data_IF_179544718137
#
_entry.id   IF_179544718137
#
_cell.length_a   1.000
_cell.length_b   1.000
_cell.length_c   1.000
_cell.angle_alpha   90.00
_cell.angle_beta   90.00
_cell.angle_gamma   90.00
#
_symmetry.space_group_name_H-M   'P 1'
#
loop_
_entity.id
_entity.type
_entity.pdbx_description
1 polymer ?
#
# COMPACT_ATOMS: atom_id res chain seq x y z
N UNK A 1 16.24 -20.23 -8.01
CA UNK A 1 16.79 -19.03 -7.08
C UNK A 1 15.48 -18.04 -6.80
N UNK A 2 15.60 -17.62 -5.76
CA UNK A 2 14.81 -16.57 -5.66
C UNK A 2 14.95 -15.42 -5.83
N UNK A 3 14.22 -14.24 -6.57
CA UNK A 3 14.38 -13.29 -6.73
C UNK A 3 14.83 -12.57 -6.23
N UNK A 4 15.63 -11.27 -5.99
CA UNK A 4 16.14 -10.81 -5.18
C UNK A 4 14.74 -9.77 -4.66
N UNK A 5 14.86 -9.14 -3.70
CA UNK A 5 13.92 -8.84 -3.02
C UNK A 5 14.55 -6.53 -2.73
N UNK A 6 12.98 -6.33 -3.38
CA UNK A 6 13.73 -4.75 -2.72
C UNK A 6 13.17 -4.30 -1.68
N UNK A 7 14.20 -3.71 -0.93
CA UNK A 7 13.91 -2.86 0.31
C UNK A 7 12.47 -1.79 0.21
N UNK A 8 11.72 -2.04 1.04
CA UNK A 8 10.04 -1.08 0.65
C UNK A 8 10.15 -0.21 1.92
N UNK A 9 9.96 0.70 1.57
CA UNK A 9 10.50 2.18 2.23
C UNK A 9 8.83 2.30 2.40
N UNK A 10 7.99 2.39 3.81
CA UNK A 10 7.01 3.79 3.65
C UNK A 10 7.23 5.00 4.01
N UNK A 11 6.59 5.69 3.29
CA UNK A 11 7.34 7.34 3.23
C UNK A 11 6.04 7.66 4.46
N UNK A 12 6.75 9.04 5.57
CA UNK A 12 5.43 9.84 6.11
C UNK A 12 4.21 10.36 5.17
N UNK A 13 4.38 10.52 4.16
CA UNK A 13 3.04 10.75 2.93
C UNK A 13 2.15 9.50 3.46
N UNK A 14 2.50 8.27 3.35
CA UNK A 14 1.92 6.99 3.01
C UNK A 14 0.85 7.36 4.59
N UNK A 15 1.39 7.15 5.65
CA UNK A 15 1.39 7.11 6.99
C UNK A 15 0.17 8.13 6.99
N UNK A 16 0.63 9.44 6.41
CA UNK A 16 -0.54 10.43 6.78
C UNK A 16 -2.00 10.37 5.89
N UNK A 17 -1.58 9.51 5.06
CA UNK A 17 -2.66 9.53 3.68
C UNK A 17 -3.54 7.98 4.58
N UNK A 18 -3.01 7.40 5.55
CA UNK A 18 -3.73 6.35 6.39
C UNK A 18 -3.92 6.19 7.67
N UNK A 19 -3.53 7.45 8.20
CA UNK A 19 -4.70 8.27 9.72
C UNK A 19 -5.49 9.00 8.82
N UNK A 20 -5.43 9.79 8.01
CA UNK A 20 -6.60 10.56 6.97
C UNK A 20 -7.61 9.51 7.20
N UNK A 21 -8.01 8.44 6.63
CA UNK A 21 -8.61 7.91 6.15
C UNK A 21 -9.60 6.81 6.59
N UNK A 22 -8.68 6.33 7.92
CA UNK A 22 -8.67 5.09 8.81
C UNK A 22 -8.57 6.08 10.23
N UNK A 23 -9.18 5.39 11.48
CA UNK A 23 -9.52 6.19 12.44
C UNK A 23 -8.31 5.09 13.47
N UNK A 24 -7.59 5.78 14.31
CA UNK A 24 -6.74 5.59 15.54
C UNK A 24 -7.17 4.08 16.15
N UNK A 25 -8.80 4.52 16.24
CA UNK A 25 -9.45 3.14 17.13
C UNK A 25 -10.26 3.06 16.22
N UNK A 26 -10.45 0.58 16.71
CA UNK A 26 -11.93 0.58 15.94
C UNK A 26 -13.44 1.51 15.50
N UNK A 27 -14.16 1.24 14.63
CA UNK A 27 -15.18 2.00 14.87
C UNK A 27 -16.31 1.38 15.50
N UNK A 28 -17.33 1.89 15.56
CA UNK A 28 -18.74 1.05 16.40
C UNK A 28 -19.19 0.22 15.31
N UNK A 29 -18.98 0.06 14.53
CA UNK A 29 -19.74 -1.29 13.62
C UNK A 29 -18.30 -1.91 13.10
N UNK A 30 -17.04 -2.22 14.14
CA UNK A 30 -15.81 -2.91 13.41
C UNK A 30 -15.25 -2.49 12.54
N UNK A 31 -15.46 -0.83 11.89
CA UNK A 31 -14.65 -0.52 11.32
C UNK A 31 -13.31 -0.48 11.48
N UNK A 32 -12.10 -0.67 10.80
CA UNK A 32 -10.85 -1.70 11.08
C UNK A 32 -10.09 0.07 11.44
N UNK A 33 -9.08 0.18 12.32
CA UNK A 33 -7.97 0.37 12.64
C UNK A 33 -6.97 0.99 11.69
N UNK A 34 -6.08 2.32 12.20
CA UNK A 34 -4.97 2.72 11.46
C UNK A 34 -4.10 1.25 11.61
N UNK A 35 -3.85 0.99 12.70
CA UNK A 35 -2.76 -0.34 13.72
C UNK A 35 -3.16 -1.55 12.61
N UNK A 36 -4.86 -2.18 12.75
CA UNK A 36 -5.40 -2.95 12.22
C UNK A 36 -4.82 -2.97 10.91
N UNK A 37 -5.08 -1.55 9.50
CA UNK A 37 -4.47 -1.85 8.42
C UNK A 37 -2.77 -2.16 8.62
N UNK A 38 -2.02 -1.81 9.48
CA UNK A 38 -0.76 -2.00 9.09
C UNK A 38 -0.31 -3.17 9.52
N UNK A 39 -0.78 -4.17 10.77
CA UNK A 39 -0.66 -5.00 11.23
C UNK A 39 -1.65 -6.22 9.90
N UNK A 40 -2.47 -6.34 8.74
CA UNK A 40 -3.01 -7.38 7.95
C UNK A 40 -3.13 -7.01 6.92
N UNK A 41 -2.58 -5.92 6.50
CA UNK A 41 -2.69 -5.23 5.19
C UNK A 41 -1.63 -4.71 4.63
N UNK A 42 -0.62 -4.43 5.37
CA UNK A 42 0.53 -3.44 4.70
C UNK A 42 1.82 -4.26 4.42
N UNK A 43 1.65 -6.05 5.53
CA UNK A 43 2.53 -6.66 5.13
C UNK A 43 2.43 -7.16 3.73
N UNK A 44 1.11 -7.34 3.66
CA UNK A 44 0.89 -7.91 2.02
C UNK A 44 1.83 -7.03 0.93
N UNK A 45 1.25 -5.56 1.36
CA UNK A 45 1.74 -4.32 0.43
C UNK A 45 3.19 -4.38 -0.01
N UNK A 46 3.92 -4.95 1.22
CA UNK A 46 5.52 -4.61 1.14
C UNK A 46 6.01 -5.73 0.63
N UNK A 47 5.31 -7.18 0.52
CA UNK A 47 5.66 -8.11 0.19
C UNK A 47 5.63 -8.27 -1.78
N UNK A 48 4.36 -7.59 -2.02
CA UNK A 48 3.91 -7.12 -3.61
C UNK A 48 5.05 -6.28 -4.23
N UNK A 49 5.30 -5.05 -3.40
CA UNK A 49 6.30 -4.19 -4.01
C UNK A 49 7.74 -4.65 -3.29
N UNK A 50 8.40 -6.01 -2.94
CA UNK A 50 9.68 -6.06 -2.94
C UNK A 50 9.61 -7.12 -3.64
N UNK A 51 8.74 -7.81 -4.37
CA UNK A 51 8.76 -9.17 -4.99
C UNK A 51 8.64 -8.72 -6.51
N UNK A 52 7.48 -8.02 -6.65
CA UNK A 52 6.87 -7.79 -8.12
C UNK A 52 6.49 -6.75 -8.68
N UNK A 53 7.78 -5.42 -8.77
CA UNK A 53 7.73 -4.24 -8.45
C UNK A 53 7.58 -3.95 -10.11
N UNK A 54 8.23 -5.02 -11.17
CA UNK A 54 8.27 -5.04 -12.09
C UNK A 54 7.06 -5.09 -12.88
N UNK A 55 6.20 -6.24 -12.36
CA UNK A 55 5.24 -6.88 -13.25
C UNK A 55 3.92 -6.14 -12.44
N UNK A 56 4.17 -4.67 -11.66
CA UNK A 56 3.41 -4.25 -11.58
C UNK A 56 2.75 -3.01 -12.23
N UNK A 57 1.09 -2.45 -12.83
CA UNK A 57 1.14 -1.68 -13.37
C UNK A 57 1.61 -0.86 -13.53
N UNK A 58 1.93 0.37 -14.37
CA UNK A 58 2.94 1.82 -14.54
C UNK A 58 1.49 2.53 -14.53
N UNK A 59 1.95 3.90 -13.63
CA UNK A 59 1.40 4.82 -13.36
C UNK A 59 1.01 6.02 -14.40
N UNK A 60 2.01 6.07 -14.51
CA UNK A 60 2.72 7.13 -16.19
C UNK A 60 3.02 6.11 -17.26
N UNK A 61 2.51 5.99 -18.09
CA UNK A 61 2.64 5.04 -19.31
C UNK A 61 4.10 5.22 -19.43
N UNK A 62 5.02 6.05 -19.35
CA UNK A 62 6.84 6.44 -19.76
C UNK A 62 7.41 6.25 -18.85
N UNK A 63 6.80 6.14 -17.50
CA UNK A 63 7.85 6.20 -16.34
C UNK A 63 7.70 5.11 -15.09
N UNK A 64 8.50 3.87 -15.41
CA UNK A 64 8.94 2.93 -14.72
C UNK A 64 9.14 3.08 -13.50
N UNK A 65 9.32 4.17 -13.24
CA UNK A 65 9.66 3.85 -11.85
C UNK A 65 8.11 4.19 -10.68
N UNK A 66 7.06 4.50 -11.28
CA UNK A 66 5.86 4.81 -10.75
C UNK A 66 5.06 3.58 -10.99
N UNK A 67 5.05 2.75 -9.78
CA UNK A 67 3.91 1.44 -10.22
C UNK A 67 2.77 1.25 -9.33
N UNK A 68 1.83 1.48 -9.98
CA UNK A 68 0.27 0.97 -8.66
C UNK A 68 0.10 -0.25 -7.79
N UNK A 69 -0.24 -0.65 -7.20
CA UNK A 69 -0.96 -1.56 -7.00
C UNK A 69 -2.47 -1.54 -6.14
N UNK A 70 -3.15 -1.93 -6.77
CA UNK A 70 -4.59 -2.36 -6.76
C UNK A 70 -4.90 -3.78 -6.23
N UNK A 71 -5.74 -3.72 -4.93
CA UNK A 71 -5.89 -5.26 -4.24
C UNK A 71 -7.35 -5.02 -3.55
N UNK A 72 -7.91 -6.15 -3.70
CA UNK A 72 -9.08 -6.53 -2.24
C UNK A 72 -8.34 -6.28 -1.02
N UNK A 73 -8.97 -5.30 -0.21
CA UNK A 73 -8.23 -6.18 1.04
C UNK A 73 -9.39 -6.91 2.07
N UNK A 74 -8.69 -6.96 2.84
CA UNK A 74 -8.78 -8.35 4.03
C UNK A 74 -10.03 -7.53 5.01
N UNK A 75 -9.61 -6.38 5.86
CA UNK A 75 -10.62 -5.56 6.63
C UNK A 75 -11.16 -4.51 5.65
N UNK A 76 -10.79 -3.75 4.79
CA UNK A 76 -11.02 -3.14 3.66
C UNK A 76 -11.80 -3.33 2.77
N UNK A 77 -12.86 -2.58 1.80
CA UNK A 77 -13.35 -3.18 0.26
C UNK A 77 -12.16 -3.26 -0.38
N UNK A 78 -11.23 -2.31 -0.47
CA UNK A 78 -9.64 -2.72 -1.45
C UNK A 78 -8.92 -1.08 -1.16
N UNK A 79 -7.77 -1.45 -1.62
CA UNK A 79 -7.19 -0.20 -1.68
C UNK A 79 -6.32 -0.05 -2.84
N UNK A 80 -5.62 1.21 -2.78
CA UNK A 80 -4.40 1.11 -4.40
C UNK A 80 -3.23 2.34 -3.42
N UNK A 81 -2.42 1.37 -3.92
CA UNK A 81 -0.66 1.67 -3.09
C UNK A 81 0.30 2.58 -4.42
N UNK A 82 0.52 3.64 -4.62
CA UNK A 82 1.92 3.90 -5.65
C UNK A 82 2.78 3.68 -4.83
N UNK A 83 3.90 3.10 -5.52
CA UNK A 83 5.06 3.17 -5.37
C UNK A 83 6.29 3.46 -6.34
N UNK A 84 7.10 4.04 -5.85
CA UNK A 84 8.09 4.69 -6.19
C UNK A 84 9.88 4.35 -6.03
N UNK A 85 10.08 3.98 -7.36
CA UNK A 85 11.30 3.72 -7.51
C UNK A 85 12.65 4.58 -7.24
N UNK A 86 13.33 4.53 -6.06
CA UNK A 86 13.75 5.38 -5.57
C UNK A 86 15.43 5.04 -6.51
N UNK A 87 16.59 6.00 -6.13
CA UNK A 87 17.52 5.95 -6.75
C UNK A 87 18.42 4.79 -6.54
N UNK A 88 18.75 4.37 -5.39
CA UNK A 88 19.18 3.16 -4.44
C UNK A 88 18.93 2.10 -4.69
N UNK A 89 17.14 1.77 -5.91
CA UNK A 89 16.92 0.43 -5.78
C UNK A 89 16.14 0.51 -4.74
N UNK A 90 15.79 0.84 -4.11
CA UNK A 90 14.34 0.67 -3.21
C UNK A 90 12.85 1.27 -3.61
N UNK A 91 12.19 0.88 -3.08
CA UNK A 91 10.84 1.09 -3.17
C UNK A 91 10.09 2.01 -2.21
N UNK A 92 9.71 3.21 -2.58
CA UNK A 92 9.18 4.20 -1.73
C UNK A 92 7.62 4.13 -1.91
N UNK A 93 6.85 3.86 -0.75
CA UNK A 93 4.98 3.93 -0.50
C UNK A 93 4.73 5.47 -0.42
N UNK A 94 4.54 5.94 -1.85
CA UNK A 94 4.39 7.30 -1.70
C UNK A 94 2.96 8.06 -1.54
N UNK A 95 1.82 7.25 -1.85
CA UNK A 95 0.64 7.30 -1.88
C UNK A 95 -0.46 6.04 -1.45
N UNK A 96 -0.97 6.28 -0.17
CA UNK A 96 -2.34 5.41 -0.06
C UNK A 96 -3.34 6.03 -0.22
N UNK A 97 -4.71 5.02 -0.89
CA UNK A 97 -5.78 5.24 -0.95
C UNK A 97 -6.74 3.77 -0.96
N UNK A 98 -7.85 4.61 0.47
CA UNK A 98 -8.74 3.32 1.04
C UNK A 98 -10.06 3.19 0.52
N UNK A 99 -10.56 1.86 -0.02
CA UNK A 99 -12.13 1.91 0.01
C UNK A 99 -12.69 1.46 1.12
N UNK A 100 -12.97 2.10 1.51
CA UNK A 100 -13.75 1.94 3.22
C UNK A 100 -15.43 1.56 2.69
N UNK A 101 -15.85 1.63 1.54
CA UNK A 101 -17.25 1.46 1.46
C UNK A 101 -17.75 -0.17 1.10
N UNK A 102 -17.61 -0.53 2.34
CA UNK A 102 -18.17 -2.18 2.12
C UNK A 102 -19.73 -1.96 2.45
N UNK A 103 -20.32 -2.58 2.42
CA UNK A 103 -21.72 -2.95 3.11
C UNK A 103 -21.70 -3.53 4.13
N UNK A 104 -21.62 -3.00 5.27
CA UNK A 104 -21.17 -3.80 6.72
C UNK A 104 -22.85 -3.89 7.11
#
# INVERSE_FOLDING_TARGET
MSPARRVVRATPRFFEDLDRQLRADRGPNGEPSTNDFQVFELIRIVDRFAVDFDDLPRLIPDRDEYRVLVMSGTLVAGFSVIGQLASDGAVELVQLDIDTELDW
#
